data_IF_682598797779
#
_entry.id   IF_682598797779
#
_cell.length_a   1.000
_cell.length_b   1.000
_cell.length_c   1.000
_cell.angle_alpha   90.00
_cell.angle_beta   90.00
_cell.angle_gamma   90.00
#
_symmetry.space_group_name_H-M   'P 1'
#
loop_
_entity.id
_entity.type
_entity.pdbx_description
1 polymer ?
#
# COMPACT_ATOMS: atom_id res chain seq x y z
N UNK A 1 89.37 -7.25 33.62
CA UNK A 1 88.48 -6.12 34.01
C UNK A 1 87.38 -6.04 33.25
N UNK A 2 86.58 -4.99 34.44
CA UNK A 2 85.18 -4.62 34.24
C UNK A 2 84.37 -4.75 33.11
N UNK A 3 83.11 -4.99 33.01
CA UNK A 3 81.70 -4.66 34.13
C UNK A 3 80.91 -5.87 33.46
N UNK A 4 80.03 -6.61 34.27
CA UNK A 4 78.60 -6.15 34.70
C UNK A 4 77.62 -5.85 33.59
N UNK A 5 76.47 -6.59 33.08
CA UNK A 5 75.89 -7.24 33.88
C UNK A 5 74.31 -7.88 32.98
N UNK A 6 73.52 -9.08 33.80
CA UNK A 6 72.27 -9.45 33.51
C UNK A 6 71.57 -9.05 32.44
N UNK A 7 70.78 -9.64 31.63
CA UNK A 7 70.12 -9.63 30.69
C UNK A 7 68.68 -10.89 31.18
N UNK A 8 67.36 -10.75 31.47
CA UNK A 8 65.97 -11.64 31.89
C UNK A 8 65.29 -12.36 31.18
N UNK A 9 65.25 -13.49 32.07
CA UNK A 9 64.03 -14.29 31.49
C UNK A 9 63.10 -13.58 30.30
N UNK A 10 62.74 -14.47 28.98
CA UNK A 10 61.75 -14.02 28.20
C UNK A 10 60.39 -15.15 28.23
N UNK A 11 59.39 -14.82 29.24
CA UNK A 11 58.47 -15.95 28.76
C UNK A 11 57.75 -15.79 27.55
N UNK A 12 57.55 -16.50 26.72
CA UNK A 12 56.44 -16.94 25.54
C UNK A 12 54.88 -16.86 26.34
N UNK A 13 54.00 -16.10 25.95
CA UNK A 13 52.71 -15.84 26.18
C UNK A 13 52.13 -15.90 24.62
N UNK A 14 51.39 -17.29 24.39
CA UNK A 14 50.95 -18.12 23.32
C UNK A 14 49.44 -17.20 22.89
N UNK A 15 49.20 -16.43 22.41
CA UNK A 15 48.25 -16.12 22.64
C UNK A 15 47.56 -16.45 21.12
N UNK A 16 46.60 -17.65 21.18
CA UNK A 16 45.82 -17.85 20.60
C UNK A 16 44.59 -17.26 19.83
N UNK A 17 44.54 -16.57 18.82
CA UNK A 17 43.35 -15.34 18.21
C UNK A 17 42.30 -16.55 17.47
N UNK A 18 41.41 -16.59 18.01
CA UNK A 18 40.58 -17.05 17.15
C UNK A 18 39.70 -15.67 16.28
N UNK A 19 40.28 -15.73 15.24
CA UNK A 19 39.35 -15.24 14.55
C UNK A 19 38.21 -15.21 13.79
N UNK A 20 36.51 -14.92 15.21
CA UNK A 20 35.66 -15.15 14.58
C UNK A 20 35.56 -14.23 13.08
N UNK A 21 35.23 -14.70 11.75
CA UNK A 21 34.35 -14.24 10.94
C UNK A 21 33.32 -13.76 10.78
N UNK A 22 32.84 -12.59 11.46
CA UNK A 22 31.14 -12.26 11.45
C UNK A 22 30.98 -11.73 9.93
N UNK A 23 30.66 -13.48 9.46
CA UNK A 23 29.91 -12.66 8.06
C UNK A 23 28.97 -11.73 8.70
N UNK A 24 28.98 -10.19 8.19
CA UNK A 24 27.74 -9.82 8.09
C UNK A 24 26.73 -10.38 7.36
N UNK A 25 25.88 -10.80 7.96
CA UNK A 25 24.49 -11.15 7.28
C UNK A 25 23.91 -9.80 6.25
N UNK A 26 23.91 -9.49 5.13
CA UNK A 26 23.74 -8.17 4.06
C UNK A 26 22.38 -8.63 4.51
N UNK A 27 21.76 -7.94 4.86
CA UNK A 27 20.16 -7.94 4.74
C UNK A 27 19.84 -7.28 3.65
N UNK A 28 19.20 -7.63 2.33
CA UNK A 28 19.22 -7.34 1.16
C UNK A 28 17.74 -5.51 1.85
N UNK A 29 18.20 -4.54 1.50
CA UNK A 29 17.25 -3.69 1.73
C UNK A 29 16.04 -4.37 1.28
N UNK A 30 14.86 -4.05 1.65
CA UNK A 30 13.81 -4.62 0.84
C UNK A 30 13.31 -3.67 -0.18
N UNK A 31 12.78 -4.78 -1.31
CA UNK A 31 12.58 -4.05 -2.75
C UNK A 31 12.06 -3.42 -3.19
N UNK A 32 13.13 -2.26 -3.74
CA UNK A 32 12.56 -1.07 -4.06
C UNK A 32 12.15 0.56 -2.75
N UNK A 33 12.90 0.69 -1.99
CA UNK A 33 12.20 1.75 -1.58
C UNK A 33 11.79 2.92 -2.70
N UNK A 34 10.87 3.77 -2.56
CA UNK A 34 10.62 4.96 -3.34
C UNK A 34 11.28 5.47 -2.86
N UNK A 35 12.12 6.09 -4.62
CA UNK A 35 13.08 7.10 -4.75
C UNK A 35 12.95 8.59 -4.96
N UNK A 36 13.65 9.63 -4.07
CA UNK A 36 13.26 10.83 -4.77
C UNK A 36 13.45 11.32 -6.30
N UNK A 37 12.39 12.28 -6.30
CA UNK A 37 12.18 12.71 -7.67
C UNK A 37 11.97 14.40 -7.51
N UNK A 38 12.34 14.70 -8.90
CA UNK A 38 11.27 16.21 -8.61
C UNK A 38 10.31 16.15 -9.91
N UNK A 39 9.18 17.03 -10.06
CA UNK A 39 8.42 16.99 -11.02
C UNK A 39 7.27 18.26 -10.98
N UNK A 40 7.59 18.99 -11.83
CA UNK A 40 5.58 19.50 -11.75
C UNK A 40 4.77 18.30 -11.88
N UNK A 41 3.46 19.45 -10.83
CA UNK A 41 2.01 18.72 -11.03
C UNK A 41 1.45 19.30 -12.01
N UNK A 42 0.65 18.75 -12.66
CA UNK A 42 -0.34 19.43 -14.18
C UNK A 42 -1.75 18.45 -13.78
N UNK A 43 -2.54 19.51 -13.27
CA UNK A 43 -4.05 19.02 -13.40
C UNK A 43 -4.71 18.61 -14.62
N UNK A 44 -5.26 17.66 -14.18
CA UNK A 44 -5.91 16.45 -15.86
C UNK A 44 -7.49 17.95 -15.48
N UNK A 45 -7.77 18.38 -14.97
CA UNK A 45 -9.19 18.92 -15.32
C UNK A 45 -8.66 20.57 -15.95
N UNK A 46 -7.34 21.17 -15.82
CA UNK A 46 -7.45 22.47 -17.12
C UNK A 46 -5.86 22.62 -17.43
N UNK A 47 -5.29 21.97 -17.58
CA UNK A 47 -3.97 21.57 -17.85
C UNK A 47 -2.61 22.47 -16.76
N UNK A 48 -3.52 23.06 -15.78
CA UNK A 48 -2.57 23.86 -14.90
C UNK A 48 -1.57 23.09 -14.18
N UNK A 49 -0.36 24.06 -13.96
CA UNK A 49 0.59 23.36 -12.88
C UNK A 49 0.19 23.72 -11.29
N UNK A 50 0.48 22.97 -10.24
CA UNK A 50 0.52 23.53 -8.65
C UNK A 50 1.75 24.23 -8.81
N UNK A 51 1.43 24.91 -7.90
CA UNK A 51 2.35 26.73 -8.19
C UNK A 51 2.41 27.30 -7.03
N UNK A 52 3.19 27.85 -6.62
CA UNK A 52 3.82 28.50 -5.62
C UNK A 52 3.58 30.42 -5.62
N UNK A 53 2.50 30.73 -5.56
CA UNK A 53 2.10 32.03 -6.12
C UNK A 53 3.23 33.19 -5.78
N UNK A 54 4.01 33.71 -7.12
CA UNK A 54 5.07 34.70 -7.05
C UNK A 54 6.07 34.44 -6.76
N UNK A 55 6.45 32.95 -6.50
CA UNK A 55 7.35 32.24 -5.93
C UNK A 55 8.01 32.62 -4.88
N UNK A 56 6.76 33.16 -3.92
CA UNK A 56 7.12 33.52 -2.33
C UNK A 56 7.59 32.10 -1.48
N UNK A 57 8.20 32.58 -0.78
CA UNK A 57 9.14 32.22 0.34
C UNK A 57 8.59 32.38 1.70
N UNK A 58 6.80 32.93 1.75
CA UNK A 58 6.11 33.12 2.76
C UNK A 58 5.50 31.49 3.24
N UNK A 59 5.65 31.58 5.00
CA UNK A 59 4.63 30.42 5.50
C UNK A 59 3.22 30.71 5.39
N UNK A 60 2.75 29.73 5.29
CA UNK A 60 1.02 29.51 5.31
C UNK A 60 0.22 30.15 3.76
N UNK A 61 1.63 30.59 2.87
CA UNK A 61 0.76 30.91 1.78
C UNK A 61 -0.01 29.93 0.93
N UNK A 62 -1.55 30.05 0.64
CA UNK A 62 -2.58 29.36 -0.45
C UNK A 62 -1.75 28.47 -1.50
N UNK A 63 -1.49 27.62 -1.93
CA UNK A 63 -0.95 27.63 -3.08
C UNK A 63 -1.91 27.03 -4.30
N UNK A 64 -1.68 27.46 -5.42
CA UNK A 64 -2.87 27.56 -6.70
C UNK A 64 -2.22 26.75 -7.71
N UNK A 65 -3.41 26.55 -8.36
CA UNK A 65 -2.97 25.90 -9.90
C UNK A 65 -2.71 27.09 -10.70
N UNK A 66 -2.02 27.44 -11.69
CA UNK A 66 -1.64 28.56 -12.30
C UNK A 66 -0.83 27.73 -14.04
N UNK A 67 -1.20 28.71 -15.03
CA UNK A 67 -0.80 28.28 -16.45
C UNK A 67 0.65 27.54 -16.00
N UNK A 68 1.43 26.69 -16.65
CA UNK A 68 2.44 25.29 -16.62
C UNK A 68 3.44 26.87 -17.55
N UNK A 69 4.44 27.18 -16.93
CA UNK A 69 5.76 27.87 -17.54
C UNK A 69 6.87 27.35 -17.04
N UNK A 70 6.99 26.42 -16.47
CA UNK A 70 8.53 25.51 -16.30
C UNK A 70 9.33 26.55 -15.29
N UNK A 71 8.81 27.45 -14.59
CA UNK A 71 9.90 28.09 -13.54
C UNK A 71 9.91 27.14 -12.05
N UNK A 72 10.82 27.45 -11.35
CA UNK A 72 10.74 26.84 -9.94
C UNK A 72 9.73 26.83 -9.12
N UNK A 73 9.12 28.14 -9.11
CA UNK A 73 7.82 27.79 -8.40
C UNK A 73 6.28 26.51 -8.83
N UNK A 74 6.94 25.79 -9.92
CA UNK A 74 6.00 24.97 -10.43
C UNK A 74 6.52 23.77 -10.13
N UNK A 75 7.55 23.91 -9.41
CA UNK A 75 8.72 22.18 -9.77
C UNK A 75 8.88 21.68 -8.56
N UNK A 76 8.77 20.45 -7.98
CA UNK A 76 8.07 20.34 -6.36
C UNK A 76 9.13 18.57 -6.45
N UNK A 77 10.15 18.70 -4.81
CA UNK A 77 10.68 17.58 -4.76
C UNK A 77 10.05 16.62 -4.41
N UNK A 78 9.57 15.85 -4.38
CA UNK A 78 9.32 14.35 -4.07
C UNK A 78 10.41 13.61 -3.34
N UNK A 79 10.27 13.75 -1.72
CA UNK A 79 10.85 12.92 -0.94
C UNK A 79 10.76 11.71 -0.31
N UNK A 80 10.68 10.25 -0.31
CA UNK A 80 10.13 8.84 0.06
C UNK A 80 10.09 9.32 1.87
N UNK A 81 8.94 9.06 2.27
CA UNK A 81 8.29 8.66 3.73
C UNK A 81 9.38 7.43 4.21
N UNK A 82 9.93 7.56 4.67
CA UNK A 82 10.94 6.58 5.45
C UNK A 82 10.12 4.83 6.14
N UNK A 83 10.22 4.17 5.45
CA UNK A 83 9.12 3.14 5.92
C UNK A 83 8.22 2.55 5.08
N UNK A 84 7.76 3.73 4.40
CA UNK A 84 6.61 3.60 3.47
C UNK A 84 7.28 3.18 2.39
N UNK A 85 5.96 2.62 0.82
CA UNK A 85 6.51 2.29 -0.56
C UNK A 85 5.79 3.48 -1.41
N UNK A 86 5.21 4.43 -0.67
CA UNK A 86 3.95 5.47 -1.82
C UNK A 86 4.22 6.83 -1.15
N UNK A 87 4.46 6.67 0.48
CA UNK A 87 4.46 8.51 0.51
C UNK A 87 5.78 9.47 0.39
N UNK A 88 5.03 10.45 0.23
CA UNK A 88 6.20 11.69 -0.20
C UNK A 88 5.90 12.95 0.64
N UNK A 89 6.78 13.17 1.24
CA UNK A 89 7.25 15.14 1.50
C UNK A 89 7.04 15.35 0.37
N UNK A 90 6.93 16.48 0.23
CA UNK A 90 6.58 17.73 -0.99
C UNK A 90 7.39 18.69 -1.06
N UNK A 91 8.78 18.76 -1.17
CA UNK A 91 9.16 20.36 -1.24
C UNK A 91 8.93 20.96 -2.13
N UNK A 92 8.72 22.08 -1.58
CA UNK A 92 8.66 23.95 -2.65
C UNK A 92 9.80 23.75 -3.55
N UNK A 93 9.75 25.08 -3.80
CA UNK A 93 11.09 25.63 -4.45
C UNK A 93 11.73 26.72 -3.43
N UNK A 94 10.66 27.29 -2.25
CA UNK A 94 11.62 27.99 -0.76
C UNK A 94 11.87 26.98 -0.34
N UNK A 95 13.45 26.72 -0.64
CA UNK A 95 13.70 25.68 0.21
C UNK A 95 13.59 25.64 2.02
N UNK A 96 13.55 24.61 2.05
CA UNK A 96 12.95 24.07 3.56
C UNK A 96 11.56 24.39 4.08
N UNK A 97 10.93 24.67 2.64
CA UNK A 97 9.20 24.59 3.11
C UNK A 97 8.71 23.24 1.92
N UNK A 98 7.37 22.69 2.46
CA UNK A 98 6.39 21.71 2.23
C UNK A 98 5.52 21.89 1.94
N UNK A 99 4.86 21.63 0.70
CA UNK A 99 3.04 21.13 0.62
C UNK A 99 2.31 20.90 1.93
N UNK A 100 1.16 21.66 2.40
CA UNK A 100 0.89 21.52 3.98
C UNK A 100 -0.65 21.42 3.74
N UNK A 101 -1.91 20.32 4.01
CA UNK A 101 -3.03 20.28 4.65
C UNK A 101 -2.64 21.52 5.93
N UNK A 102 -3.53 22.64 5.75
CA UNK A 102 -3.27 23.72 6.58
C UNK A 102 -4.03 23.07 8.12
N UNK A 103 -3.01 23.21 9.33
CA UNK A 103 -3.98 22.64 10.25
C UNK A 103 -3.83 20.91 10.56
N UNK A 104 -3.09 20.71 9.55
CA UNK A 104 -3.49 19.40 9.14
C UNK A 104 -5.42 18.56 9.28
N UNK A 105 -6.17 19.80 9.10
CA UNK A 105 -7.44 19.54 9.12
C UNK A 105 -7.81 18.65 8.18
N UNK A 106 -9.33 17.39 8.83
CA UNK A 106 -10.13 16.74 8.07
C UNK A 106 -11.40 17.34 7.40
N UNK A 107 -11.61 18.43 7.43
CA UNK A 107 -12.34 19.26 6.62
C UNK A 107 -11.96 19.33 4.84
N UNK A 108 -13.63 19.36 4.03
CA UNK A 108 -13.48 19.96 2.94
C UNK A 108 -12.99 21.40 3.14
N UNK A 109 -12.78 21.41 1.75
CA UNK A 109 -11.96 22.97 1.58
C UNK A 109 -11.33 23.48 2.46
N UNK A 110 -10.43 22.24 3.30
CA UNK A 110 -9.02 22.98 3.93
C UNK A 110 -7.98 23.13 2.90
N UNK A 111 -7.15 24.10 3.14
CA UNK A 111 -6.44 24.91 1.92
C UNK A 111 -4.97 24.14 1.97
N UNK A 112 -4.33 24.00 0.88
CA UNK A 112 -3.22 23.74 0.64
C UNK A 112 -2.64 24.55 0.72
N UNK A 113 -1.42 24.83 1.61
CA UNK A 113 -0.51 25.87 1.59
C UNK A 113 1.48 25.29 1.52
N UNK A 114 1.87 26.34 1.38
CA UNK A 114 3.21 26.16 1.88
C UNK A 114 3.86 26.21 3.19
N UNK A 115 4.57 25.59 4.16
CA UNK A 115 4.78 25.73 5.35
C UNK A 115 6.80 25.06 5.21
N UNK A 116 7.11 25.42 6.53
CA UNK A 116 8.08 25.15 7.38
C UNK A 116 8.23 23.57 7.28
N UNK A 117 9.22 22.40 6.57
CA UNK A 117 9.31 21.14 6.83
C UNK A 117 9.42 20.37 7.86
N UNK A 118 8.32 19.40 8.08
CA UNK A 118 8.62 19.25 9.40
C UNK A 118 7.66 17.50 9.22
N UNK A 119 7.07 16.72 10.37
CA UNK A 119 7.11 15.10 10.38
C UNK A 119 5.76 14.94 10.63
N UNK A 120 4.81 16.13 10.61
CA UNK A 120 3.67 16.00 11.05
C UNK A 120 2.69 15.36 9.20
N UNK A 121 1.23 14.34 9.59
CA UNK A 121 0.39 13.60 8.51
C UNK A 121 0.02 15.04 7.63
N UNK A 122 -0.24 15.88 7.78
CA UNK A 122 -0.60 16.99 7.61
C UNK A 122 0.49 17.64 5.81
N UNK A 123 1.82 17.14 6.16
CA UNK A 123 2.56 17.09 5.22
C UNK A 123 3.27 15.84 4.09
N UNK A 124 2.39 14.47 4.62
CA UNK A 124 2.82 13.61 4.14
C UNK A 124 1.88 13.52 3.12
N UNK A 125 2.20 12.92 1.64
CA UNK A 125 0.89 12.55 0.59
C UNK A 125 1.37 11.53 0.08
N UNK A 126 0.13 10.90 -0.43
CA UNK A 126 -0.03 9.19 -0.79
C UNK A 126 0.24 9.60 -2.17
N UNK A 127 0.51 8.93 -3.12
CA UNK A 127 0.89 9.41 -4.55
C UNK A 127 -0.28 8.04 -4.94
N UNK A 128 -1.31 8.22 -4.85
CA UNK A 128 -2.50 6.75 -5.58
C UNK A 128 -2.18 6.74 -7.07
N UNK A 129 -1.95 5.94 -7.94
CA UNK A 129 -2.27 6.12 -9.22
C UNK A 129 -3.77 6.06 -9.92
N UNK A 130 -3.82 6.64 -11.05
CA UNK A 130 -5.23 7.08 -11.64
C UNK A 130 -5.06 6.66 -12.85
N UNK A 131 -5.52 5.38 -13.66
CA UNK A 131 -5.54 4.69 -14.82
C UNK A 131 -6.27 5.75 -15.77
N UNK A 132 -5.60 6.61 -16.50
CA UNK A 132 -5.43 6.87 -17.82
C UNK A 132 -5.41 6.69 -18.79
N UNK A 133 -6.23 6.42 -20.09
CA UNK A 133 -6.03 5.92 -21.26
C UNK A 133 -4.89 6.83 -22.44
N UNK A 134 -3.98 6.37 -22.59
CA UNK A 134 -3.13 6.73 -23.28
C UNK A 134 -2.34 7.80 -22.31
N UNK A 135 -2.50 8.07 -21.32
CA UNK A 135 -1.66 8.48 -19.78
C UNK A 135 -0.92 8.13 -18.80
N UNK A 136 0.24 8.58 -19.04
CA UNK A 136 1.22 7.64 -17.68
C UNK A 136 1.06 8.78 -16.82
N UNK A 137 1.91 8.24 -15.42
CA UNK A 137 2.16 9.26 -14.52
C UNK A 137 1.22 10.21 -14.06
N UNK A 138 -0.01 9.38 -13.23
CA UNK A 138 -1.53 10.13 -13.29
C UNK A 138 -1.38 9.65 -12.00
N UNK A 139 -1.87 10.59 -11.05
CA UNK A 139 -1.50 10.32 -9.36
C UNK A 139 -2.86 11.04 -8.79
N UNK A 140 -3.63 11.06 -7.89
CA UNK A 140 -4.37 11.63 -7.14
C UNK A 140 -3.30 11.60 -5.88
N UNK A 141 -2.71 13.02 -5.30
CA UNK A 141 -1.76 13.84 -4.23
C UNK A 141 -3.02 13.30 -3.42
N UNK A 142 -3.04 12.42 -1.84
CA UNK A 142 -3.82 12.37 -1.37
C UNK A 142 -3.39 12.53 0.16
N UNK A 143 -4.07 13.11 0.90
CA UNK A 143 -3.13 13.74 2.41
C UNK A 143 -3.42 12.41 3.12
N UNK A 144 -2.45 11.98 3.83
CA UNK A 144 -2.37 10.72 4.78
C UNK A 144 -2.62 11.49 5.89
N UNK A 145 -2.92 13.19 6.15
CA UNK A 145 -3.45 13.14 7.50
C UNK A 145 -5.38 13.08 7.38
N UNK A 146 -5.69 13.12 6.07
CA UNK A 146 -7.28 13.16 5.79
C UNK A 146 -7.90 12.07 5.09
N UNK A 147 -6.66 11.51 3.96
CA UNK A 147 -6.77 10.55 3.07
C UNK A 147 -8.29 11.02 1.84
N UNK A 148 -7.65 12.66 1.54
CA UNK A 148 -8.52 13.62 0.64
C UNK A 148 -7.78 14.21 -0.19
N UNK A 149 -8.00 14.19 -1.31
CA UNK A 149 -7.09 14.80 -2.14
C UNK A 149 -6.87 16.17 -2.90
N UNK A 150 -5.67 16.49 -2.82
CA UNK A 150 -5.29 17.86 -3.50
C UNK A 150 -6.09 18.45 -4.14
N UNK A 151 -6.71 19.23 -4.87
CA UNK A 151 -7.66 19.63 -5.64
C UNK A 151 -8.02 21.39 -6.27
N UNK A 152 -7.98 21.82 -6.91
CA UNK A 152 -8.41 23.18 -7.04
C UNK A 152 -9.77 23.28 -6.42
N UNK A 153 -9.69 24.29 -6.01
CA UNK A 153 -11.34 24.66 -5.50
C UNK A 153 -12.23 24.37 -6.12
N UNK A 154 -13.33 23.70 -5.86
CA UNK A 154 -14.82 23.23 -6.71
C UNK A 154 -14.51 22.85 -7.54
N UNK A 155 -13.00 22.36 -7.70
CA UNK A 155 -13.17 21.18 -8.74
C UNK A 155 -12.99 22.14 -10.59
N UNK A 156 -12.72 23.34 -10.55
CA UNK A 156 -12.58 24.53 -11.57
C UNK A 156 -11.10 24.56 -11.98
N UNK A 157 -11.28 24.99 -13.56
CA UNK A 157 -9.97 24.37 -14.13
C UNK A 157 -9.64 26.14 -14.53
N UNK A 158 -9.64 27.22 -13.57
CA UNK A 158 -9.15 28.46 -14.05
C UNK A 158 -7.91 28.41 -13.11
N UNK A 159 -7.20 29.49 -14.02
CA UNK A 159 -5.90 29.62 -13.48
C UNK A 159 -6.16 30.65 -12.37
N UNK A 160 -4.99 30.88 -11.33
CA UNK A 160 -5.23 31.64 -9.84
C UNK A 160 -6.28 30.75 -9.06
N UNK A 161 -6.97 29.85 -8.71
CA UNK A 161 -7.63 28.73 -8.27
C UNK A 161 -6.73 28.57 -6.75
N UNK A 162 -7.19 28.76 -5.65
CA UNK A 162 -6.63 28.13 -4.52
C UNK A 162 -6.77 26.89 -4.14
N UNK A 163 -5.30 26.05 -4.08
CA UNK A 163 -5.58 24.66 -3.80
C UNK A 163 -6.69 24.12 -2.30
N UNK A 164 -7.04 23.16 -2.60
CA UNK A 164 -7.87 22.55 -1.29
C UNK A 164 -7.56 21.35 -1.26
N UNK A 165 -8.29 20.27 -0.28
CA UNK A 165 -8.21 19.36 0.06
C UNK A 165 -9.91 19.11 -0.13
N UNK A 166 -10.37 17.95 -1.13
CA UNK A 166 -11.91 17.14 -1.01
C UNK A 166 -11.63 15.84 -0.93
N UNK A 167 -12.90 14.68 -0.91
CA UNK A 167 -12.99 13.38 -1.05
C UNK A 167 -12.35 13.16 -2.62
N UNK A 168 -11.56 12.21 -2.36
CA UNK A 168 -10.69 11.73 -3.92
C UNK A 168 -11.47 10.95 -4.62
N UNK A 169 -11.69 11.18 -5.87
CA UNK A 169 -12.99 10.78 -7.30
C UNK A 169 -12.13 10.20 -8.26
N UNK A 170 -12.37 9.80 -9.08
CA UNK A 170 -11.69 9.78 -10.90
C UNK A 170 -11.66 10.79 -11.43
N UNK A 171 -12.28 11.99 -10.88
CA UNK A 171 -12.59 13.16 -11.78
C UNK A 171 -11.86 14.10 -12.19
N UNK A 172 -11.43 14.44 -13.72
CA UNK A 172 -9.96 15.09 -14.10
C UNK A 172 -9.18 16.15 -13.15
N UNK A 173 -10.51 16.87 -12.64
CA UNK A 173 -9.66 17.79 -11.23
C UNK A 173 -8.77 17.75 -10.30
N UNK A 174 -9.31 16.03 -9.90
CA UNK A 174 -8.47 15.83 -8.42
C UNK A 174 -7.55 14.83 -8.52
N UNK A 175 -6.84 14.82 -10.05
CA UNK A 175 -5.58 14.24 -10.45
C UNK A 175 -4.91 14.63 -10.81
N UNK A 176 -3.74 14.79 -11.01
CA UNK A 176 -2.04 15.01 -11.50
C UNK A 176 -1.41 14.32 -12.08
N UNK A 177 -0.85 15.02 -13.20
CA UNK A 177 0.40 14.33 -13.93
C UNK A 177 1.90 14.81 -13.32
N UNK A 178 2.06 13.55 -13.29
CA UNK A 178 3.81 14.10 -12.60
C UNK A 178 4.69 13.24 -13.20
N UNK A 179 5.27 14.06 -14.28
CA UNK A 179 6.14 13.74 -15.89
C UNK A 179 7.22 14.15 -15.31
N UNK A 180 7.71 13.99 -14.15
CA UNK A 180 9.06 13.80 -13.68
C UNK A 180 9.22 12.77 -12.39
N UNK A 181 8.06 11.85 -12.20
CA UNK A 181 7.88 10.72 -11.79
C UNK A 181 8.92 9.63 -12.16
N UNK A 182 10.25 9.15 -11.05
CA UNK A 182 11.07 8.30 -11.77
C UNK A 182 11.03 7.05 -10.84
N UNK A 183 9.90 6.88 -10.30
CA UNK A 183 9.93 5.44 -9.39
C UNK A 183 9.35 4.86 -11.06
N UNK A 184 10.58 3.53 -11.03
CA UNK A 184 10.09 2.62 -11.93
C UNK A 184 8.26 2.20 -12.13
N UNK A 185 7.55 2.40 -12.92
CA UNK A 185 5.80 2.44 -12.89
C UNK A 185 5.16 3.45 -13.36
N UNK A 186 6.13 4.29 -14.43
CA UNK A 186 5.05 5.56 -15.25
C UNK A 186 4.30 4.92 -16.26
N UNK A 187 2.65 4.35 -15.88
CA UNK A 187 1.87 3.93 -16.57
C UNK A 187 1.21 3.21 -15.64
N UNK A 188 0.18 3.04 -16.12
CA UNK A 188 -0.62 1.75 -15.18
C UNK A 188 0.19 0.47 -16.21
N UNK A 189 1.84 0.33 -15.60
CA UNK A 189 2.33 -0.91 -15.59
C UNK A 189 1.34 -1.78 -15.01
N UNK A 190 0.37 -2.36 -15.51
CA UNK A 190 0.15 -3.86 -15.76
C UNK A 190 1.08 -4.52 -14.62
N UNK A 191 0.86 -4.69 -13.12
CA UNK A 191 1.95 -4.76 -12.05
C UNK A 191 2.31 -6.28 -12.75
N UNK A 192 3.51 -6.88 -12.39
CA UNK A 192 4.14 -8.04 -12.81
C UNK A 192 2.93 -8.89 -12.68
N UNK A 193 3.40 -10.06 -13.79
CA UNK A 193 2.15 -11.39 -14.15
C UNK A 193 2.77 -12.07 -13.23
N UNK A 194 2.07 -13.15 -12.50
CA UNK A 194 2.19 -14.00 -11.09
C UNK A 194 3.00 -13.50 -9.95
N UNK A 195 1.77 -12.54 -9.52
CA UNK A 195 2.54 -11.29 -8.36
C UNK A 195 0.82 -11.63 -7.62
N UNK A 196 0.67 -11.42 -6.37
CA UNK A 196 -0.36 -11.59 -5.21
C UNK A 196 -0.87 -9.64 -5.51
N UNK A 197 -1.82 -9.46 -6.33
CA UNK A 197 -2.31 -8.64 -6.05
C UNK A 197 -3.33 -7.97 -4.77
N UNK A 198 -3.34 -6.96 -4.25
CA UNK A 198 -4.47 -6.86 -2.91
C UNK A 198 -4.79 -5.70 -3.02
N UNK A 199 -5.94 -5.50 -2.53
CA UNK A 199 -7.14 -4.56 -2.82
C UNK A 199 -7.56 -4.13 -1.25
N UNK A 200 -8.00 -3.16 -1.40
CA UNK A 200 -8.62 -2.61 0.30
C UNK A 200 -9.59 -1.56 -1.10
N UNK A 201 -11.16 -2.01 -1.09
CA UNK A 201 -11.94 -1.40 -1.74
C UNK A 201 -12.68 -0.48 -0.47
N UNK A 202 -12.98 0.55 -0.08
CA UNK A 202 -13.14 1.77 0.67
C UNK A 202 -14.73 2.43 -0.42
N UNK A 203 -15.34 2.13 0.41
CA UNK A 203 -16.75 2.45 -0.37
C UNK A 203 -16.76 4.43 -0.16
N UNK A 204 -17.63 4.80 -0.95
CA UNK A 204 -17.25 5.78 -1.22
C UNK A 204 -18.23 6.95 -0.27
N UNK A 205 -18.70 6.36 0.89
CA UNK A 205 -18.94 6.97 2.16
C UNK A 205 -18.23 6.93 3.36
N UNK A 206 -17.25 5.73 3.39
CA UNK A 206 -16.27 5.49 4.41
C UNK A 206 -15.18 6.51 4.34
N UNK A 207 -14.63 6.74 5.31
CA UNK A 207 -13.47 7.78 5.43
C UNK A 207 -12.19 7.13 5.55
N UNK A 208 -11.17 7.24 4.86
CA UNK A 208 -10.17 6.72 4.66
C UNK A 208 -9.24 6.42 5.94
N UNK A 209 -8.89 5.19 6.06
CA UNK A 209 -7.96 4.92 7.15
C UNK A 209 -6.93 4.50 7.18
N UNK A 210 -6.10 5.14 7.57
CA UNK A 210 -4.25 4.41 7.24
C UNK A 210 -4.12 3.32 7.89
N UNK A 211 -4.87 2.87 8.94
CA UNK A 211 -4.86 1.46 9.51
C UNK A 211 -5.30 0.30 8.69
N UNK A 212 -6.45 0.50 7.87
CA UNK A 212 -6.48 -0.27 7.01
C UNK A 212 -6.14 -0.72 5.58
N UNK A 213 -4.90 -0.07 5.01
CA UNK A 213 -4.06 -0.57 4.01
C UNK A 213 -2.68 -0.69 4.82
N UNK A 214 -2.41 -0.28 6.14
CA UNK A 214 -0.99 -1.07 6.88
C UNK A 214 -1.11 -2.44 7.16
N UNK A 215 -2.92 -2.43 7.63
CA UNK A 215 -3.29 -3.48 8.93
C UNK A 215 -3.01 -4.95 7.51
N UNK A 216 -3.91 -4.57 6.41
CA UNK A 216 -3.78 -5.28 5.59
C UNK A 216 -2.55 -5.87 4.49
N UNK A 217 -1.49 -4.90 4.37
CA UNK A 217 -0.20 -5.04 3.77
C UNK A 217 0.33 -5.63 5.10
N UNK A 218 0.23 -6.04 6.52
CA UNK A 218 1.30 -6.56 7.67
C UNK A 218 0.29 -7.90 7.42
N UNK A 219 -0.70 -8.20 7.27
CA UNK A 219 -1.24 -9.72 7.27
C UNK A 219 -0.98 -10.46 6.09
N UNK A 220 -1.22 -9.72 5.00
CA UNK A 220 -0.01 -10.07 4.07
C UNK A 220 1.28 -10.96 3.83
N UNK A 221 2.05 -9.84 4.58
CA UNK A 221 3.64 -9.77 4.88
C UNK A 221 3.67 -11.16 5.66
N UNK A 222 2.77 -11.31 6.81
CA UNK A 222 3.16 -12.25 7.79
C UNK A 222 2.72 -13.63 6.91
N UNK A 223 1.48 -13.77 6.26
CA UNK A 223 1.41 -14.76 5.01
C UNK A 223 2.33 -14.89 4.19
N UNK A 224 3.11 -14.13 3.78
CA UNK A 224 4.26 -14.49 2.78
C UNK A 224 5.36 -14.78 4.20
N UNK A 225 5.70 -14.64 5.28
CA UNK A 225 6.09 -15.04 6.04
C UNK A 225 6.43 -16.66 6.29
N UNK A 226 4.90 -17.01 6.75
CA UNK A 226 4.41 -18.62 7.26
C UNK A 226 4.50 -19.13 6.22
N UNK A 227 4.11 -18.86 4.55
CA UNK A 227 4.18 -19.70 3.54
C UNK A 227 6.14 -20.04 3.05
N UNK A 228 6.92 -19.19 3.01
CA UNK A 228 8.10 -19.53 3.15
C UNK A 228 8.58 -20.18 4.30
N UNK A 229 8.13 -20.10 5.54
CA UNK A 229 8.47 -21.19 6.49
C UNK A 229 7.66 -22.90 6.43
N UNK A 230 6.97 -22.60 5.90
CA UNK A 230 6.14 -23.85 5.48
C UNK A 230 6.45 -24.68 4.33
N UNK A 231 6.63 -23.97 3.37
CA UNK A 231 6.90 -24.38 1.41
C UNK A 231 8.85 -24.22 1.29
N UNK A 232 9.14 -23.26 1.66
CA UNK A 232 10.68 -22.92 2.14
C UNK A 232 10.27 -21.29 0.44
N UNK A 233 9.37 -21.26 0.10
CA UNK A 233 8.89 -20.87 -1.25
C UNK A 233 7.83 -19.79 -0.59
N UNK A 234 7.86 -18.47 -1.62
CA UNK A 234 6.70 -17.70 -0.83
C UNK A 234 5.99 -17.03 -2.50
N UNK A 235 4.54 -16.36 -2.24
CA UNK A 235 4.26 -15.69 -3.37
C UNK A 235 4.97 -14.28 -2.98
N UNK A 236 5.22 -13.60 -4.59
CA UNK A 236 5.23 -12.15 -4.64
C UNK A 236 4.54 -11.18 -4.46
N UNK A 237 4.17 -10.16 -3.44
CA UNK A 237 3.53 -8.87 -3.09
C UNK A 237 4.03 -7.93 -4.51
N UNK A 238 3.31 -6.82 -4.80
CA UNK A 238 3.46 -6.00 -5.66
C UNK A 238 4.00 -5.03 -4.74
N UNK A 239 4.97 -4.03 -5.84
CA UNK A 239 5.76 -2.76 -4.80
C UNK A 239 4.69 -2.17 -3.59
N UNK A 240 3.47 -1.57 -4.59
CA UNK A 240 2.52 -1.02 -3.80
C UNK A 240 1.63 -2.54 -3.16
N UNK A 241 1.43 -3.06 -1.81
CA UNK A 241 1.20 -3.74 -1.10
C UNK A 241 -0.34 -4.07 -1.32
N UNK A 242 -0.96 -2.75 -0.90
CA UNK A 242 -2.49 -2.99 -1.22
C UNK A 242 -3.06 -1.46 -1.64
N UNK A 243 -3.39 -1.85 -2.89
CA UNK A 243 -4.01 -1.15 -3.77
C UNK A 243 -5.49 -0.37 -3.46
N UNK A 244 -5.15 0.81 -2.61
CA UNK A 244 -6.20 1.61 -1.77
C UNK A 244 -7.23 1.78 -3.03
N UNK A 245 -8.67 1.54 -3.41
CA UNK A 245 -9.71 1.92 -4.25
C UNK A 245 -10.89 2.30 -4.04
N UNK A 246 -10.71 3.62 -4.45
CA UNK A 246 -12.26 4.05 -4.08
C UNK A 246 -13.55 3.55 -4.81
N UNK A 247 -14.52 3.02 -3.79
CA UNK A 247 -15.13 2.22 -4.13
C UNK A 247 -16.40 3.32 -4.68
N UNK A 248 -17.12 2.99 -6.24
CA UNK A 248 -18.14 3.71 -6.47
C UNK A 248 -19.38 4.24 -5.99
N UNK A 249 -19.67 2.92 -5.12
CA UNK A 249 -21.01 3.20 -3.96
C UNK A 249 -20.75 3.30 -2.94
N UNK A 250 -21.75 3.86 -1.89
CA UNK A 250 -21.85 3.79 -0.54
C UNK A 250 -21.61 2.69 -0.11
N UNK A 251 -21.23 2.02 1.13
CA UNK A 251 -21.21 0.96 2.04
C UNK A 251 -22.40 0.40 1.73
N UNK A 252 -23.60 0.91 2.89
CA UNK A 252 -24.82 0.33 2.32
C UNK A 252 -25.13 -0.34 0.88
N UNK A 253 -24.74 0.08 -0.55
CA UNK A 253 -24.93 -0.60 -1.45
C UNK A 253 -24.63 -1.91 -1.57
N UNK A 254 -22.80 -1.68 -1.44
CA UNK A 254 -22.52 -3.14 -1.09
C UNK A 254 -23.28 -4.45 -0.35
N UNK A 255 -23.62 -3.87 1.18
CA UNK A 255 -24.19 -4.77 2.03
C UNK A 255 -25.86 -5.14 1.63
N UNK A 256 -26.56 -4.69 0.59
CA UNK A 256 -28.00 -4.88 0.80
C UNK A 256 -28.49 -4.58 -0.91
N UNK A 257 -27.41 -4.53 -1.89
CA UNK A 257 -27.40 -4.84 -3.34
C UNK A 257 -27.25 -6.41 -3.76
N UNK A 258 -28.73 -7.11 -3.96
CA UNK A 258 -28.68 -8.53 -3.87
C UNK A 258 -27.64 -8.83 -5.37
N UNK A 259 -27.09 -9.76 -5.08
CA UNK A 259 -26.01 -10.14 -6.33
C UNK A 259 -25.91 -11.32 -6.48
N UNK A 260 -27.03 -12.21 -7.11
CA UNK A 260 -26.56 -13.90 -6.72
C UNK A 260 -27.69 -14.09 -5.99
N UNK A 261 -28.06 -15.54 -5.52
CA UNK A 261 -28.86 -16.06 -4.65
C UNK A 261 -28.58 -15.90 -2.78
N UNK A 262 -28.11 -16.00 -2.51
CA UNK A 262 -27.59 -16.00 -0.97
C UNK A 262 -26.92 -14.52 -0.99
N UNK A 263 -27.68 -13.88 0.70
CA UNK A 263 -27.69 -12.81 1.03
C UNK A 263 -25.55 -12.79 1.25
N UNK A 264 -25.16 -13.88 2.17
CA UNK A 264 -24.02 -14.01 2.40
C UNK A 264 -22.86 -13.11 1.66
N UNK A 265 -22.94 -13.39 0.16
CA UNK A 265 -22.27 -13.08 -0.95
C UNK A 265 -22.40 -12.01 -1.82
N UNK A 266 -23.42 -11.29 -1.24
CA UNK A 266 -23.48 -9.95 -2.29
C UNK A 266 -22.05 -8.99 -1.58
N UNK A 267 -22.08 -8.84 -0.92
CA UNK A 267 -20.79 -7.76 -0.46
C UNK A 267 -19.38 -8.17 -1.64
N UNK A 268 -18.82 -9.23 -1.77
CA UNK A 268 -18.25 -10.02 -1.96
C UNK A 268 -18.39 -9.75 -3.55
N UNK A 269 -19.51 -10.43 -3.69
CA UNK A 269 -19.61 -10.54 -5.69
C UNK A 269 -19.92 -8.87 -6.36
N UNK A 270 -20.61 -7.99 -5.70
CA UNK A 270 -20.88 -6.84 -5.67
C UNK A 270 -19.35 -6.41 -5.85
N UNK A 271 -18.04 -6.09 -4.79
CA UNK A 271 -16.68 -5.80 -4.88
C UNK A 271 -15.95 -6.07 -5.90
N UNK A 272 -15.81 -8.20 -6.29
CA UNK A 272 -15.17 -8.55 -7.06
C UNK A 272 -15.46 -7.78 -8.66
N UNK A 273 -16.77 -7.70 -9.51
CA UNK A 273 -17.53 -7.41 -9.82
C UNK A 273 -16.49 -5.47 -10.39
N UNK A 274 -17.11 -4.98 -9.59
CA UNK A 274 -16.37 -3.71 -9.10
C UNK A 274 -14.77 -3.46 -9.49
N UNK A 275 -14.29 -4.47 -8.81
CA UNK A 275 -12.53 -4.31 -9.12
C UNK A 275 -12.49 -5.10 -10.83
N UNK A 276 -13.35 -5.98 -11.03
CA UNK A 276 -13.35 -6.65 -12.72
C UNK A 276 -12.90 -6.11 -13.02
N UNK A 277 -14.41 -4.81 -13.24
CA UNK A 277 -14.17 -3.40 -14.07
C UNK A 277 -13.83 -2.70 -14.20
N UNK A 278 -12.93 -2.30 -13.30
CA UNK A 278 -12.06 -0.96 -13.02
C UNK A 278 -10.62 -1.25 -13.20
N UNK A 279 -10.05 -2.70 -13.65
CA UNK A 279 -8.86 -3.44 -13.12
C UNK A 279 -8.97 -4.07 -14.44
N UNK A 280 -9.98 -4.26 -15.38
CA UNK A 280 -9.94 -5.37 -16.32
C UNK A 280 -9.46 -6.81 -15.83
N UNK A 281 -10.07 -7.07 -14.58
CA UNK A 281 -9.55 -8.73 -14.07
C UNK A 281 -10.97 -9.94 -14.17
N UNK A 282 -9.82 -11.40 -14.47
CA UNK A 282 -10.85 -12.46 -14.59
C UNK A 282 -11.23 -12.78 -13.07
N UNK A 283 -11.83 -13.49 -13.28
CA UNK A 283 -12.08 -14.62 -11.95
C UNK A 283 -12.13 -16.61 -12.80
N UNK A 284 -11.16 -17.01 -12.45
CA UNK A 284 -9.82 -16.75 -11.89
C UNK A 284 -9.00 -15.95 -13.12
N UNK A 285 -8.11 -15.25 -12.43
CA UNK A 285 -7.31 -14.30 -13.47
C UNK A 285 -6.14 -14.96 -13.55
N UNK A 286 -5.24 -15.53 -14.94
CA UNK A 286 -3.84 -16.10 -15.01
C UNK A 286 -2.73 -15.06 -14.73
N UNK A 287 -2.80 -14.08 -14.74
CA UNK A 287 -2.35 -12.89 -14.94
C UNK A 287 -1.87 -12.67 -12.95
N UNK A 288 -2.84 -12.91 -12.47
CA UNK A 288 -2.66 -12.48 -10.79
C UNK A 288 -3.54 -13.26 -9.95
N UNK A 289 -3.06 -13.73 -8.69
CA UNK A 289 -3.98 -13.97 -7.68
C UNK A 289 -4.35 -12.74 -7.11
N UNK A 290 -5.92 -12.69 -6.85
CA UNK A 290 -5.98 -11.03 -6.36
C UNK A 290 -6.90 -11.50 -4.66
N UNK A 291 -6.00 -10.14 -3.76
CA UNK A 291 -6.95 -10.37 -2.53
C UNK A 291 -7.93 -9.08 -2.41
N UNK A 292 -8.47 -8.81 -2.37
CA UNK A 292 -9.67 -7.95 -2.04
C UNK A 292 -10.29 -7.85 -0.61
N UNK A 293 -10.17 -6.62 0.48
CA UNK A 293 -10.51 -6.73 1.37
C UNK A 293 -11.96 -5.07 1.05
N UNK A 294 -13.40 -5.47 1.58
CA UNK A 294 -13.70 -4.06 1.62
C UNK A 294 -14.51 -3.81 2.92
N UNK A 295 -14.33 -2.95 3.11
CA UNK A 295 -14.77 -1.94 4.36
C UNK A 295 -16.41 -2.01 4.36
N UNK A 296 -17.38 -2.90 3.97
CA UNK A 296 -18.90 -3.33 3.92
C UNK A 296 -18.83 -4.57 4.49
N UNK A 297 -20.16 -4.79 5.42
CA UNK A 297 -20.75 -6.28 5.72
C UNK A 297 -21.67 -6.02 6.41
N UNK A 298 -23.21 -6.67 5.49
CA UNK A 298 -23.99 -6.34 6.13
C UNK A 298 -24.29 -7.70 7.19
N UNK A 299 -25.62 -7.90 7.87
CA UNK A 299 -26.13 -9.08 9.05
C UNK A 299 -26.37 -9.93 7.60
N UNK A 300 -25.69 -11.27 8.27
CA UNK A 300 -25.47 -12.62 7.82
C UNK A 300 -24.50 -12.65 6.65
N UNK A 301 -23.47 -11.48 6.39
CA UNK A 301 -22.41 -11.40 5.26
C UNK A 301 -21.37 -12.16 5.67
N UNK A 302 -20.51 -12.66 4.72
CA UNK A 302 -19.02 -12.66 5.05
C UNK A 302 -18.11 -12.69 4.00
N UNK A 303 -16.62 -12.87 4.17
CA UNK A 303 -15.98 -13.21 3.34
C UNK A 303 -15.21 -15.07 2.40
N UNK A 304 -14.97 -14.62 1.83
CA UNK A 304 -14.43 -16.66 1.18
C UNK A 304 -13.57 -16.21 0.26
N UNK A 305 -12.75 -17.50 -0.35
CA UNK A 305 -11.99 -17.46 -1.38
C UNK A 305 -12.40 -18.50 -2.30
N UNK A 306 -11.70 -18.84 -3.30
CA UNK A 306 -11.84 -19.76 -4.12
C UNK A 306 -10.45 -19.78 -5.02
N UNK A 307 -9.93 -20.74 -6.36
CA UNK A 307 -9.00 -21.14 -6.72
C UNK A 307 -8.45 -19.58 -7.30
N UNK A 308 -7.80 -18.60 -7.02
CA UNK A 308 -7.33 -17.21 -7.66
C UNK A 308 -7.31 -15.89 -7.34
N UNK A 309 -8.52 -16.27 -6.29
CA UNK A 309 -9.11 -15.15 -5.99
C UNK A 309 -9.37 -15.70 -4.04
N UNK A 310 -9.24 -14.47 -3.10
CA UNK A 310 -9.65 -13.87 -1.95
C UNK A 310 -10.50 -12.40 -1.65
N UNK A 311 -11.52 -12.72 -1.77
CA UNK A 311 -12.56 -11.58 -0.65
C UNK A 311 -13.23 -11.67 0.39
N UNK A 312 -12.81 -10.57 1.24
CA UNK A 312 -12.73 -10.50 2.32
C UNK A 312 -13.96 -9.04 2.75
N UNK A 313 -14.52 -9.75 4.06
CA UNK A 313 -15.41 -8.50 4.00
C UNK A 313 -14.81 -7.51 4.94
N UNK A 314 -15.92 -6.65 5.70
CA UNK A 314 -15.69 -5.40 6.68
C UNK A 314 -15.12 -5.86 8.23
N UNK A 315 -15.62 -7.06 7.91
CA UNK A 315 -15.37 -7.94 9.90
C UNK A 315 -13.23 -8.18 9.41
N UNK A 316 -13.39 -8.99 8.23
CA UNK A 316 -11.72 -9.20 8.04
C UNK A 316 -11.03 -7.70 7.50
N UNK A 317 -11.66 -6.73 7.38
CA UNK A 317 -10.62 -5.27 7.24
C UNK A 317 -10.58 -4.73 8.64
N UNK A 318 -11.74 -4.76 9.15
CA UNK A 318 -11.32 -3.93 10.82
C UNK A 318 -10.76 -5.29 11.97
N UNK A 319 -10.66 -6.35 11.29
CA UNK A 319 -9.85 -7.44 11.97
C UNK A 319 -8.41 -7.21 11.83
N UNK A 320 -7.66 -6.67 9.90
CA UNK A 320 -6.35 -6.64 9.61
C UNK A 320 -6.30 -5.10 10.03
N UNK A 321 -6.91 -4.53 10.46
CA UNK A 321 -6.69 -3.02 10.66
C UNK A 321 -6.49 -2.31 12.28
N UNK A 322 -6.66 -4.36 13.02
CA UNK A 322 -7.04 -4.16 14.66
C UNK A 322 -7.72 -3.21 15.26
N UNK A 323 -8.62 -2.88 14.65
CA UNK A 323 -10.28 -2.02 15.16
C UNK A 323 -10.75 -3.50 15.55
N UNK A 324 -11.15 -4.67 15.30
CA UNK A 324 -11.98 -5.61 15.91
C UNK A 324 -12.09 -5.50 17.67
N UNK A 325 -10.96 -5.44 18.51
CA UNK A 325 -10.70 -5.85 19.28
C UNK A 325 -10.04 -7.26 19.95
N UNK A 326 -10.22 -8.33 18.41
CA UNK A 326 -9.81 -9.67 18.79
C UNK A 326 -7.90 -9.91 18.25
N UNK A 327 -7.81 -10.94 19.00
CA UNK A 327 -6.19 -10.68 18.66
C UNK A 327 -5.54 -11.01 17.24
N UNK A 328 -4.47 -10.33 16.79
CA UNK A 328 -4.06 -10.31 15.67
C UNK A 328 -3.91 -11.61 14.82
N UNK A 329 -3.85 -13.01 15.84
CA UNK A 329 -3.36 -14.25 15.50
C UNK A 329 -4.43 -14.98 14.58
N UNK A 330 -6.00 -14.51 14.75
CA UNK A 330 -7.05 -14.56 14.08
C UNK A 330 -7.25 -14.49 12.54
N UNK A 331 -6.71 -12.97 12.45
CA UNK A 331 -6.56 -12.78 11.08
C UNK A 331 -5.13 -13.08 10.31
N UNK A 332 -4.25 -12.88 10.96
CA UNK A 332 -3.16 -13.97 10.58
C UNK A 332 -3.48 -15.22 9.91
N UNK A 333 -4.16 -16.54 11.11
CA UNK A 333 -4.77 -17.47 10.71
C UNK A 333 -5.97 -17.31 9.51
N UNK A 334 -6.62 -16.56 9.38
CA UNK A 334 -7.50 -16.82 8.64
C UNK A 334 -7.28 -16.01 7.31
N UNK A 335 -6.32 -15.06 7.19
CA UNK A 335 -5.39 -14.96 6.21
C UNK A 335 -4.76 -16.02 5.06
N UNK A 336 -4.30 -16.69 6.21
CA UNK A 336 -3.11 -17.79 5.31
C UNK A 336 -4.36 -19.35 4.82
N UNK A 337 -5.19 -19.04 5.79
CA UNK A 337 -6.66 -20.33 5.24
C UNK A 337 -7.05 -19.83 3.76
N UNK A 338 -7.17 -18.49 3.59
CA UNK A 338 -8.15 -17.83 2.62
C UNK A 338 -7.38 -17.97 1.54
N UNK A 339 -5.58 -17.38 1.91
CA UNK A 339 -4.78 -17.89 0.55
C UNK A 339 -4.54 -19.40 0.19
N UNK A 340 -4.64 -19.78 0.94
CA UNK A 340 -5.07 -21.39 0.26
C UNK A 340 -5.88 -22.18 -0.03
N UNK A 341 -7.17 -21.18 0.14
CA UNK A 341 -7.74 -21.68 -1.34
C UNK A 341 -7.65 -20.83 -2.19
N UNK A 342 -7.24 -19.79 -2.43
CA UNK A 342 -6.61 -19.42 -4.02
C UNK A 342 -5.61 -19.66 -4.54
N UNK A 343 -4.62 -20.59 -3.56
CA UNK A 343 -3.80 -21.62 -3.91
C UNK A 343 -4.20 -22.84 -4.63
N UNK A 344 -5.63 -23.12 -4.42
CA UNK A 344 -6.16 -24.40 -4.69
C UNK A 344 -6.64 -25.40 -4.23
N UNK A 345 -6.43 -25.50 -2.44
CA UNK A 345 -6.77 -26.28 -1.33
C UNK A 345 -7.91 -26.07 -0.85
N UNK A 346 -8.81 -27.21 -1.22
CA UNK A 346 -10.09 -27.37 -0.16
C UNK A 346 -9.69 -27.24 0.88
N UNK A 347 -11.01 -26.59 1.65
CA UNK A 347 -11.46 -27.12 3.10
C UNK A 347 -10.84 -28.34 3.43
N UNK A 348 -10.55 -28.40 4.64
CA UNK A 348 -10.11 -30.00 5.12
C UNK A 348 -11.60 -30.23 5.91
N UNK A 349 -12.06 -31.30 5.81
CA UNK A 349 -13.28 -31.89 6.75
C UNK A 349 -13.03 -31.79 8.19
N UNK A 350 -12.01 -32.03 8.87
CA UNK A 350 -11.67 -32.06 10.34
C UNK A 350 -10.87 -31.27 10.86
N UNK A 351 -10.81 -30.69 11.70
CA UNK A 351 -9.80 -29.88 12.84
C UNK A 351 -8.20 -30.85 12.73
N UNK A 352 -7.80 -30.56 12.07
CA UNK A 352 -6.37 -31.29 11.78
C UNK A 352 -5.31 -31.00 12.03
N UNK A 353 -4.80 -29.68 12.80
CA UNK A 353 -3.51 -28.68 12.94
C UNK A 353 -3.03 -28.17 11.43
N UNK A 354 -3.91 -28.54 10.66
CA UNK A 354 -3.85 -27.43 9.18
C UNK A 354 -4.19 -26.50 9.32
N UNK A 355 -3.68 -25.16 8.41
CA UNK A 355 -4.64 -23.96 8.81
C UNK A 355 -5.81 -24.32 7.47
N UNK A 356 -5.89 -25.29 7.11
CA UNK A 356 -7.46 -24.99 6.13
C UNK A 356 -8.02 -25.86 6.75
N UNK A 357 -8.26 -25.80 8.08
CA UNK A 357 -9.50 -26.33 8.74
C UNK A 357 -9.52 -25.38 9.75
N UNK A 358 -10.46 -25.94 10.85
CA UNK A 358 -10.89 -24.68 11.80
C UNK A 358 -9.32 -24.57 12.56
N UNK A 359 -8.56 -24.91 12.59
CA UNK A 359 -7.20 -24.91 13.56
C UNK A 359 -6.26 -23.76 12.91
N UNK A 360 -7.01 -22.64 12.01
CA UNK A 360 -6.43 -21.56 11.57
C UNK A 360 -6.50 -20.40 12.63
N UNK A 361 -7.15 -21.02 13.52
CA UNK A 361 -7.67 -20.60 15.20
C UNK A 361 -6.68 -20.33 16.05
N UNK A 362 -5.56 -21.64 15.29
CA UNK A 362 -4.49 -21.43 16.70
C UNK A 362 -3.39 -21.38 16.41
N UNK A 363 -3.27 -20.40 14.89
CA UNK A 363 -2.03 -19.22 15.01
C UNK A 363 -1.24 -19.17 15.65
N UNK A 364 0.49 -19.32 16.01
CA UNK A 364 1.11 -19.60 14.72
C UNK A 364 1.15 -21.26 14.72
N UNK A 365 0.36 -21.75 15.36
CA UNK A 365 0.69 -23.24 15.64
C UNK A 365 -0.08 -24.15 15.12
N UNK A 366 -0.28 -23.79 13.66
CA UNK A 366 -0.76 -24.45 12.37
C UNK A 366 0.39 -24.84 11.52
N UNK A 367 0.23 -25.64 10.83
CA UNK A 367 1.56 -26.35 9.60
C UNK A 367 0.80 -27.33 8.24
N UNK A 368 0.67 -26.94 7.68
CA UNK A 368 0.42 -27.35 5.98
C UNK A 368 0.76 -29.19 6.14
N UNK A 369 0.12 -29.72 5.96
CA UNK A 369 0.58 -31.30 5.53
C UNK A 369 1.04 -31.42 4.16
N UNK A 370 1.89 -32.85 4.06
CA UNK A 370 2.84 -32.86 3.27
C UNK A 370 2.25 -32.57 1.62
N UNK A 371 0.82 -33.28 1.60
CA UNK A 371 -0.15 -33.29 0.76
C UNK A 371 -0.17 -31.86 0.44
N UNK A 372 -1.29 -30.87 1.00
CA UNK A 372 -1.37 -29.34 1.05
C UNK A 372 0.08 -28.59 0.20
N UNK A 373 1.11 -29.17 0.89
CA UNK A 373 2.40 -28.24 0.52
C UNK A 373 2.81 -28.86 -1.08
N UNK A 374 2.70 -29.97 -1.33
CA UNK A 374 2.55 -30.83 -2.71
C UNK A 374 1.27 -30.00 -3.86
N UNK A 375 0.21 -29.74 -3.13
CA UNK A 375 -0.95 -28.91 -4.22
C UNK A 375 -0.51 -27.98 -4.37
N UNK A 376 0.11 -27.10 -3.27
CA UNK A 376 0.33 -25.17 -3.68
C UNK A 376 0.96 -25.40 -4.45
N UNK A 377 2.19 -25.69 -4.33
CA UNK A 377 3.11 -25.67 -5.22
C UNK A 377 3.01 -26.55 -6.75
N UNK A 378 1.98 -27.79 -7.22
CA UNK A 378 2.21 -28.32 -8.10
C UNK A 378 1.03 -27.75 -8.69
N UNK A 379 0.59 -26.31 -8.03
CA UNK A 379 -1.00 -26.13 -8.27
C UNK A 379 -1.37 -25.24 -9.55
N UNK A 380 -2.03 -24.83 -10.22
CA UNK A 380 -1.88 -23.75 -10.99
C UNK A 380 -1.71 -22.38 -10.45
N UNK A 381 -1.84 -22.10 -9.36
CA UNK A 381 -0.86 -20.60 -8.82
C UNK A 381 0.48 -21.26 -8.25
N UNK A 382 0.78 -22.42 -8.07
CA UNK A 382 2.43 -22.56 -7.68
C UNK A 382 3.31 -21.92 -8.51
N UNK A 383 3.31 -21.58 -9.60
CA UNK A 383 3.98 -20.49 -10.41
C UNK A 383 4.40 -19.42 -9.86
N UNK A 384 3.51 -18.87 -8.93
CA UNK A 384 3.55 -17.46 -8.07
C UNK A 384 4.56 -17.71 -7.02
N UNK A 385 4.84 -18.66 -6.46
CA UNK A 385 5.87 -18.97 -5.21
C UNK A 385 7.44 -18.95 -6.02
N UNK A 386 8.37 -17.94 -5.39
CA UNK A 386 9.23 -18.05 -5.65
C UNK A 386 10.23 -18.32 -4.85
#
# INVERSE_FOLDING_TARGET
MTRSRFLPLWAMVLTLMFGAVMGAVAIAPPVHAATAFASTAVNRGGGNCLDVPGSSTADGLQLIQWTCHGEANQNFTFTPVGGTTDQYGIGTSAGGRCVDVNGASGADNATIVQRACGTGAGQKFRLVPVTVSGTTDVFSLQSVSSGKCVTPAGDSSASGTGLVQLPCTGAAARTWRLPGFTGSGGGPTTPPTKTVRVYWLKPSDVPFDQRYPDGIAKVMREAQRYYRQELGKTFKLNTTVVEVVNGDQPRSWYENTPNGGDRYWWAVTNMQNELARKFGLNNPDSRWLNVGEISAEGEGAGGGASPGWVVLSGHDADGAAGTSGQSMNRWYGGMVHELGHAFGLPDSSSTDGTPMSASFYDYPDTHFSQSQKNQILGGPYGSFLS
#
